data_IF_605762817050
#
_entry.id   IF_605762817050
#
_cell.length_a   1.000
_cell.length_b   1.000
_cell.length_c   1.000
_cell.angle_alpha   90.00
_cell.angle_beta   90.00
_cell.angle_gamma   90.00
#
_symmetry.space_group_name_H-M   'P 1'
#
loop_
_entity.id
_entity.type
_entity.pdbx_description
1 polymer ?
#
# COMPACT_ATOMS: atom_id res chain seq x y z
N UNK A 1 23.71 -1.91 -14.79
CA UNK A 1 22.25 -1.67 -15.25
C UNK A 1 21.62 -2.99 -15.35
N UNK A 2 20.74 -3.74 -13.65
CA UNK A 2 19.63 -4.38 -14.55
C UNK A 2 18.34 -3.78 -15.13
N UNK A 3 18.08 -4.53 -16.74
CA UNK A 3 17.37 -3.40 -17.20
C UNK A 3 16.01 -3.87 -16.94
N UNK A 4 15.55 -2.89 -16.51
CA UNK A 4 13.84 -2.75 -16.21
C UNK A 4 13.02 -2.82 -17.12
N UNK A 5 13.62 -3.40 -18.87
CA UNK A 5 12.82 -3.87 -19.77
C UNK A 5 12.05 -5.10 -19.45
N UNK A 6 12.77 -6.05 -17.97
CA UNK A 6 12.55 -7.41 -17.69
C UNK A 6 11.47 -7.21 -16.74
N UNK A 7 10.98 -6.24 -16.30
CA UNK A 7 9.98 -5.80 -15.47
C UNK A 7 8.29 -5.16 -15.92
N UNK A 8 8.76 -4.54 -17.08
CA UNK A 8 7.35 -4.17 -17.68
C UNK A 8 7.13 -5.29 -18.78
N UNK A 9 6.05 -5.25 -18.36
CA UNK A 9 5.16 -6.13 -20.27
C UNK A 9 5.60 -4.73 -21.29
N UNK A 10 6.27 -5.16 -22.57
CA UNK A 10 6.00 -3.80 -23.64
C UNK A 10 4.28 -3.66 -23.99
N UNK A 11 3.69 -2.93 -23.56
CA UNK A 11 2.70 -2.42 -24.15
C UNK A 11 2.39 -1.83 -25.81
N UNK A 12 1.94 -2.25 -26.63
CA UNK A 12 1.82 -1.91 -28.01
C UNK A 12 1.61 -0.22 -27.83
N UNK A 13 2.56 0.01 -29.11
CA UNK A 13 2.55 1.97 -28.67
C UNK A 13 1.73 2.88 -28.87
N UNK A 14 0.88 2.56 -28.20
CA UNK A 14 -0.42 3.68 -27.78
C UNK A 14 -0.19 4.67 -26.86
N UNK A 15 0.90 4.71 -25.47
CA UNK A 15 1.01 5.23 -24.55
C UNK A 15 1.48 6.80 -25.12
N UNK A 16 1.08 7.83 -25.18
CA UNK A 16 1.79 8.94 -25.10
C UNK A 16 2.71 9.19 -24.16
N UNK A 17 3.64 9.57 -24.63
CA UNK A 17 4.87 9.51 -23.54
C UNK A 17 4.75 10.34 -22.49
N UNK A 18 4.48 10.27 -21.54
CA UNK A 18 4.13 11.23 -20.42
C UNK A 18 5.07 11.67 -19.42
N UNK A 19 5.32 12.63 -19.47
CA UNK A 19 6.35 13.78 -18.82
C UNK A 19 5.80 14.41 -17.51
N UNK A 20 5.83 13.22 -16.43
CA UNK A 20 5.04 13.79 -15.02
C UNK A 20 5.94 14.89 -14.36
N UNK A 21 7.13 15.18 -14.71
CA UNK A 21 7.80 16.21 -14.51
C UNK A 21 7.99 17.71 -15.18
N UNK A 22 7.22 17.61 -16.03
CA UNK A 22 7.29 19.05 -16.68
C UNK A 22 6.31 19.34 -16.47
N UNK A 23 6.74 20.75 -15.80
CA UNK A 23 5.70 21.38 -14.57
C UNK A 23 4.67 21.95 -15.31
N UNK A 24 3.09 21.60 -14.65
CA UNK A 24 1.94 22.73 -15.56
C UNK A 24 2.00 24.28 -15.00
N UNK A 25 1.81 24.65 -16.49
CA UNK A 25 2.05 26.31 -16.00
C UNK A 25 0.41 26.83 -15.74
N UNK A 26 -0.59 25.90 -15.21
CA UNK A 26 -1.63 26.91 -14.23
C UNK A 26 -1.13 27.32 -13.20
N UNK A 27 -1.16 28.49 -12.96
CA UNK A 27 -0.45 29.65 -11.76
C UNK A 27 -1.56 29.27 -11.06
N UNK A 28 -2.95 28.99 -10.90
CA UNK A 28 -4.20 28.91 -10.21
C UNK A 28 -4.03 27.45 -9.54
N UNK A 29 -3.28 26.35 -9.53
CA UNK A 29 -3.07 25.33 -9.21
C UNK A 29 -1.63 25.28 -7.77
N UNK A 30 -1.89 24.83 -6.61
CA UNK A 30 -0.66 25.00 -5.64
C UNK A 30 -0.08 23.35 -6.21
N UNK A 31 1.18 23.49 -7.02
CA UNK A 31 2.01 22.56 -6.44
C UNK A 31 2.43 21.77 -5.11
N UNK A 32 2.53 20.26 -5.34
CA UNK A 32 2.47 19.68 -3.83
C UNK A 32 4.14 20.09 -3.09
N UNK A 33 4.55 20.24 -1.84
CA UNK A 33 5.55 19.96 -0.95
C UNK A 33 6.40 18.99 -1.76
N UNK A 34 5.65 17.68 -1.23
CA UNK A 34 6.38 16.25 -1.88
C UNK A 34 6.55 16.34 -3.16
N UNK A 35 6.07 16.65 -4.05
CA UNK A 35 6.35 16.79 -5.88
C UNK A 35 7.33 17.82 -5.90
N UNK A 36 7.29 18.84 -5.44
CA UNK A 36 8.79 19.71 -5.14
C UNK A 36 10.07 19.05 -4.97
N UNK A 37 9.93 18.30 -3.79
CA UNK A 37 10.98 17.66 -2.79
C UNK A 37 11.43 16.46 -4.16
N UNK A 38 10.88 15.61 -4.81
CA UNK A 38 11.03 14.84 -5.79
C UNK A 38 11.69 15.66 -6.86
N UNK A 39 10.98 16.44 -7.45
CA UNK A 39 11.58 17.19 -8.79
C UNK A 39 12.68 18.04 -8.85
N UNK A 40 13.42 18.71 -7.37
CA UNK A 40 14.04 19.86 -7.29
C UNK A 40 15.12 18.97 -6.42
N UNK A 41 14.64 18.02 -5.28
CA UNK A 41 16.18 17.89 -4.52
C UNK A 41 17.34 16.53 -5.44
N UNK A 42 17.81 17.43 -5.04
CA UNK A 42 19.59 15.82 -5.57
C UNK A 42 19.50 14.44 -4.66
N UNK A 43 18.61 14.72 -3.18
CA UNK A 43 18.43 13.68 -2.67
C UNK A 43 17.60 12.82 -2.80
N UNK A 44 16.72 12.80 -4.05
CA UNK A 44 15.08 12.30 -4.55
C UNK A 44 15.63 11.90 -6.07
N UNK A 45 16.74 12.52 -6.69
CA UNK A 45 17.66 12.27 -7.81
C UNK A 45 17.11 10.62 -8.58
N UNK A 46 17.47 9.65 -7.62
CA UNK A 46 17.16 8.02 -7.95
C UNK A 46 15.87 7.91 -8.19
N UNK A 47 15.32 8.15 -7.43
CA UNK A 47 13.57 8.01 -7.53
C UNK A 47 12.72 8.71 -8.41
N UNK A 48 13.45 10.22 -8.36
CA UNK A 48 12.59 10.79 -10.23
C UNK A 48 13.36 10.15 -11.25
N UNK A 49 14.63 9.68 -11.16
CA UNK A 49 14.90 9.22 -12.71
C UNK A 49 13.96 7.69 -12.78
N UNK A 50 13.94 6.60 -11.71
CA UNK A 50 13.27 5.39 -12.03
C UNK A 50 11.68 5.99 -11.75
N UNK A 51 11.25 6.76 -11.07
CA UNK A 51 9.58 7.44 -11.76
C UNK A 51 9.54 7.39 -13.43
N UNK A 52 11.04 8.30 -14.20
CA UNK A 52 10.70 8.74 -15.32
C UNK A 52 10.89 7.48 -16.28
N UNK A 53 11.53 6.21 -15.60
CA UNK A 53 11.67 5.37 -16.43
C UNK A 53 10.27 4.08 -16.61
N UNK A 54 9.58 4.70 -15.51
CA UNK A 54 8.46 3.74 -15.10
C UNK A 54 7.04 4.70 -16.60
N UNK A 55 7.31 5.46 -16.37
CA UNK A 55 6.31 6.30 -16.98
C UNK A 55 6.03 6.06 -18.20
N UNK A 56 6.76 5.80 -19.31
CA UNK A 56 6.43 5.50 -20.44
C UNK A 56 5.36 3.88 -20.51
N UNK A 57 5.68 3.77 -19.33
CA UNK A 57 4.69 1.87 -19.59
C UNK A 57 3.62 2.39 -18.64
N UNK A 58 3.28 3.24 -18.31
CA UNK A 58 2.11 3.67 -17.51
C UNK A 58 1.37 3.87 -18.37
N UNK A 59 0.29 3.78 -18.54
CA UNK A 59 -1.29 4.25 -19.11
C UNK A 59 -1.86 4.86 -18.27
N UNK A 60 -2.43 6.51 -18.28
CA UNK A 60 -3.35 7.34 -17.88
C UNK A 60 -4.52 7.40 -18.89
N UNK A 61 -5.13 6.62 -18.17
CA UNK A 61 -6.88 6.52 -19.32
C UNK A 61 -7.72 7.74 -19.08
N UNK A 62 -7.53 8.64 -18.06
CA UNK A 62 -8.49 9.65 -17.33
C UNK A 62 -7.67 10.94 -17.68
N UNK A 63 -6.34 11.06 -18.10
CA UNK A 63 -5.38 12.11 -18.38
C UNK A 63 -5.48 13.04 -17.53
N UNK A 64 -5.87 12.74 -16.23
CA UNK A 64 -5.29 13.56 -15.27
C UNK A 64 -4.18 13.28 -13.85
N UNK A 65 -3.79 12.54 -14.19
CA UNK A 65 -2.52 11.67 -13.89
C UNK A 65 -1.47 13.12 -13.38
N UNK A 66 -0.70 13.61 -14.53
CA UNK A 66 0.35 14.39 -14.63
C UNK A 66 -0.14 15.73 -13.63
N UNK A 67 -1.87 16.32 -13.67
CA UNK A 67 -2.09 17.29 -12.41
C UNK A 67 -2.25 16.97 -11.20
N UNK A 68 -2.31 15.79 -10.72
CA UNK A 68 -2.91 15.34 -9.85
C UNK A 68 -1.48 14.65 -8.72
N UNK A 69 -0.96 13.97 -9.72
CA UNK A 69 0.67 13.91 -9.43
C UNK A 69 1.55 15.00 -9.00
N UNK A 70 1.04 16.59 -9.59
CA UNK A 70 2.04 17.40 -9.29
C UNK A 70 1.60 18.15 -8.18
N UNK A 71 0.15 17.71 -7.58
CA UNK A 71 -0.82 18.42 -6.91
C UNK A 71 -0.98 18.34 -5.58
N UNK A 72 -2.55 18.51 -5.02
CA UNK A 72 -3.15 17.63 -4.01
C UNK A 72 -3.30 15.68 -4.10
N UNK A 73 -2.81 15.51 -5.27
CA UNK A 73 -3.29 14.11 -5.15
C UNK A 73 -1.89 13.57 -5.48
N UNK A 74 -0.70 14.03 -5.11
CA UNK A 74 0.58 13.48 -5.13
C UNK A 74 0.39 12.07 -4.51
N UNK A 75 0.20 11.53 -2.97
CA UNK A 75 0.63 10.69 -2.18
C UNK A 75 -0.65 9.35 -3.20
N UNK A 76 -2.00 9.82 -3.35
CA UNK A 76 -2.37 8.65 -4.40
C UNK A 76 -2.04 8.43 -5.82
N UNK A 77 -0.99 9.29 -5.94
CA UNK A 77 -0.62 8.87 -7.57
C UNK A 77 0.79 7.99 -7.17
N UNK A 78 1.69 8.39 -6.49
CA UNK A 78 2.65 7.33 -5.56
C UNK A 78 1.89 6.36 -5.40
N UNK A 79 0.83 5.77 -5.03
CA UNK A 79 0.60 4.58 -4.41
C UNK A 79 0.01 3.66 -5.94
N UNK A 80 -0.99 4.48 -5.95
CA UNK A 80 -1.11 4.06 -7.74
C UNK A 80 0.08 3.37 -8.43
N UNK A 81 1.01 4.06 -8.37
CA UNK A 81 2.55 4.09 -9.20
C UNK A 81 2.79 2.40 -8.81
N UNK A 82 3.15 2.77 -7.18
CA UNK A 82 3.75 1.66 -6.67
C UNK A 82 3.00 0.46 -6.58
N UNK A 83 1.38 0.45 -7.30
CA UNK A 83 0.41 -0.90 -7.01
C UNK A 83 1.04 -1.53 -8.45
N UNK A 84 0.92 -0.32 -9.56
CA UNK A 84 1.57 -0.86 -10.76
C UNK A 84 2.51 -1.73 -10.93
N UNK A 85 3.62 -1.11 -10.33
CA UNK A 85 5.22 -1.67 -10.17
C UNK A 85 4.78 -2.91 -9.77
N UNK A 86 4.48 -3.09 -9.03
CA UNK A 86 3.76 -4.46 -8.01
C UNK A 86 3.42 -5.22 -8.81
N UNK A 87 2.26 -5.32 -9.69
CA UNK A 87 1.68 -6.11 -10.39
C UNK A 87 2.40 -6.58 -11.27
N UNK A 88 3.20 -5.80 -12.25
CA UNK A 88 4.22 -6.04 -12.84
C UNK A 88 4.89 -7.10 -12.88
N UNK A 89 5.79 -6.63 -10.93
CA UNK A 89 6.81 -7.87 -10.75
C UNK A 89 6.11 -9.14 -10.65
N UNK A 90 4.58 -8.84 -10.47
CA UNK A 90 4.26 -10.27 -10.02
C UNK A 90 3.68 -10.80 -11.20
N UNK A 91 4.20 -10.39 -12.70
CA UNK A 91 3.54 -11.09 -13.50
C UNK A 91 2.02 -10.88 -13.83
N UNK A 92 1.66 -9.70 -12.90
CA UNK A 92 -0.35 -9.92 -13.10
C UNK A 92 -0.31 -8.90 -14.80
N UNK A 93 -1.36 -9.08 -16.00
CA UNK A 93 -1.71 -8.66 -17.13
C UNK A 93 -2.71 -7.53 -16.30
N UNK A 94 -2.12 -6.08 -16.77
CA UNK A 94 -2.90 -5.36 -15.81
C UNK A 94 -3.49 -4.24 -17.62
N UNK A 95 -5.17 -5.03 -17.16
CA UNK A 95 -5.28 -4.81 -18.50
C UNK A 95 -6.34 -3.28 -18.25
N UNK A 96 -6.22 -2.29 -19.16
CA UNK A 96 -6.12 -1.10 -19.10
C UNK A 96 -7.64 0.07 -20.51
N UNK A 97 -7.94 -1.21 -20.52
CA UNK A 97 -9.56 -0.96 -21.63
C UNK A 97 -10.54 -0.51 -20.51
N UNK A 98 -10.76 0.33 -19.14
CA UNK A 98 -11.74 0.06 -18.19
C UNK A 98 -11.06 1.25 -17.54
N UNK A 99 -11.75 2.58 -16.94
CA UNK A 99 -11.49 3.60 -16.53
C UNK A 99 -11.86 3.36 -14.95
N UNK A 100 -12.27 2.53 -14.42
CA UNK A 100 -13.01 1.91 -13.30
C UNK A 100 -13.13 0.67 -12.89
N UNK A 101 -12.73 0.09 -11.96
CA UNK A 101 -11.97 0.08 -11.05
C UNK A 101 -10.08 0.90 -11.33
N UNK A 102 -9.46 1.74 -10.39
CA UNK A 102 -8.20 2.35 -11.21
C UNK A 102 -7.56 0.56 -11.66
N UNK A 103 -7.64 -0.64 -11.21
CA UNK A 103 -6.90 -1.59 -11.44
C UNK A 103 -7.60 -2.94 -11.89
N UNK A 104 -7.90 -3.40 -13.09
CA UNK A 104 -8.38 -4.84 -13.57
C UNK A 104 -7.20 -5.72 -14.15
N UNK A 105 -7.12 -6.73 -13.05
CA UNK A 105 -5.73 -7.16 -13.40
C UNK A 105 -5.92 -9.13 -13.66
N UNK A 106 -5.31 -9.55 -14.41
CA UNK A 106 -5.22 -11.13 -14.17
C UNK A 106 -3.59 -12.07 -14.20
N UNK A 107 -4.22 -12.98 -13.92
CA UNK A 107 -2.86 -13.85 -13.83
C UNK A 107 -3.41 -15.02 -13.74
N UNK A 108 -3.10 -16.23 -14.44
CA UNK A 108 -3.31 -17.74 -13.85
C UNK A 108 -5.12 -18.32 -14.59
N UNK A 109 -5.65 -17.40 -15.10
CA UNK A 109 -6.74 -17.11 -15.43
C UNK A 109 -7.82 -16.74 -14.55
N UNK A 110 -7.67 -16.01 -13.91
CA UNK A 110 -7.95 -15.43 -12.83
C UNK A 110 -8.20 -14.18 -12.90
N UNK A 111 -9.13 -13.16 -12.96
CA UNK A 111 -9.37 -11.59 -12.95
C UNK A 111 -9.57 -11.44 -11.52
N UNK A 112 -8.93 -9.89 -11.13
CA UNK A 112 -9.17 -9.09 -10.23
C UNK A 112 -9.75 -7.62 -10.34
N UNK A 113 -10.48 -7.08 -9.59
CA UNK A 113 -10.36 -5.72 -9.69
C UNK A 113 -10.24 -5.15 -8.39
N UNK A 114 -9.51 -4.26 -8.31
CA UNK A 114 -8.76 -3.17 -7.47
C UNK A 114 -8.69 -2.01 -7.42
N UNK A 115 -9.46 -1.11 -6.61
CA UNK A 115 -9.68 0.32 -6.30
C UNK A 115 -8.75 0.35 -5.42
N UNK A 116 -8.10 2.17 -5.46
CA UNK A 116 -6.73 2.60 -5.05
C UNK A 116 -7.43 3.52 -4.31
N UNK A 117 -7.26 3.28 -2.82
CA UNK A 117 -7.47 4.44 -1.84
C UNK A 117 -6.25 4.86 -0.84
N UNK A 118 -6.14 6.16 -0.18
CA UNK A 118 -5.13 6.71 0.49
C UNK A 118 -5.77 7.68 1.51
N UNK A 119 -5.37 6.81 3.16
CA UNK A 119 -5.39 7.67 3.92
C UNK A 119 -4.87 9.37 3.97
N UNK A 120 -5.07 10.48 3.71
CA UNK A 120 -3.73 11.78 3.63
C UNK A 120 -4.02 12.74 4.90
N UNK A 121 -2.87 13.30 5.34
CA UNK A 121 -2.84 14.32 6.00
C UNK A 121 -4.15 15.20 6.15
N UNK A 122 -4.65 15.21 7.48
CA UNK A 122 -5.77 16.49 7.51
C UNK A 122 -5.48 16.86 8.98
N UNK A 123 -5.42 18.64 8.33
CA UNK A 123 -4.83 19.51 9.97
C UNK A 123 -5.28 18.81 11.69
N UNK A 124 -6.62 18.39 11.33
CA UNK A 124 -7.43 17.89 12.50
C UNK A 124 -6.78 16.73 13.31
N UNK A 125 -5.86 16.51 12.68
CA UNK A 125 -5.06 15.05 13.33
C UNK A 125 -3.82 15.33 13.34
N UNK A 126 -3.15 15.97 13.36
CA UNK A 126 -1.74 16.94 13.53
C UNK A 126 -1.50 17.25 14.96
N UNK A 127 -2.30 17.43 15.63
CA UNK A 127 -2.10 17.88 17.46
C UNK A 127 -1.58 16.97 18.50
N UNK A 128 -0.72 17.69 19.36
CA UNK A 128 -0.01 16.34 19.95
C UNK A 128 -0.85 15.03 20.58
N UNK A 129 -1.59 13.84 19.68
CA UNK A 129 -1.83 13.10 19.79
C UNK A 129 -1.15 12.19 20.25
N UNK A 130 -1.13 11.23 21.33
CA UNK A 130 -0.55 10.03 21.69
C UNK A 130 -0.90 8.89 20.63
N UNK A 131 0.39 8.51 20.41
CA UNK A 131 0.60 7.44 19.47
C UNK A 131 -0.29 6.45 20.02
N UNK A 132 -0.77 5.93 20.92
CA UNK A 132 -1.48 4.87 21.41
C UNK A 132 -3.22 5.49 21.42
N UNK A 133 -3.17 6.47 21.34
CA UNK A 133 -5.09 7.21 20.64
C UNK A 133 -5.12 7.43 19.74
N UNK A 134 -3.91 7.42 18.20
CA UNK A 134 -3.34 7.45 16.95
C UNK A 134 -3.77 6.14 16.88
N UNK A 135 -3.12 4.77 17.23
CA UNK A 135 -3.59 3.62 16.67
C UNK A 135 -4.42 2.94 17.17
N UNK A 136 -5.30 3.62 18.41
CA UNK A 136 -6.27 2.24 18.63
C UNK A 136 -7.84 3.11 18.58
N UNK A 137 -7.90 4.53 18.18
CA UNK A 137 -8.79 5.61 17.68
C UNK A 137 -9.18 5.75 16.16
N UNK A 138 -8.22 6.77 16.29
CA UNK A 138 -7.80 7.40 14.96
C UNK A 138 -7.97 6.73 14.26
N UNK A 139 -7.12 5.90 13.51
CA UNK A 139 -6.71 5.18 12.39
C UNK A 139 -7.81 4.16 12.12
N UNK A 140 -8.25 3.48 12.92
CA UNK A 140 -9.25 2.31 12.74
C UNK A 140 -10.66 3.42 11.98
N UNK A 141 -10.96 4.66 12.70
CA UNK A 141 -11.63 5.34 12.38
C UNK A 141 -12.06 5.83 10.97
N UNK A 142 -10.48 6.21 10.61
CA UNK A 142 -10.10 6.88 9.64
C UNK A 142 -10.20 5.80 8.11
N UNK A 143 -9.59 4.81 8.78
CA UNK A 143 -9.74 3.34 7.39
C UNK A 143 -10.67 3.38 7.15
N UNK A 144 -11.86 2.95 8.29
CA UNK A 144 -13.51 2.94 8.41
C UNK A 144 -14.16 3.84 7.18
N UNK A 145 -13.53 5.02 7.54
CA UNK A 145 -14.35 6.31 6.14
C UNK A 145 -13.69 5.93 5.60
N UNK A 146 -12.45 5.91 5.21
CA UNK A 146 -11.84 5.49 3.50
C UNK A 146 -12.59 4.62 2.93
N UNK A 147 -12.58 3.33 3.73
CA UNK A 147 -13.26 2.01 2.96
C UNK A 147 -14.35 2.07 2.73
N UNK A 148 -15.09 2.85 3.03
CA UNK A 148 -16.49 3.40 3.10
C UNK A 148 -17.13 3.84 2.17
N UNK A 149 -16.56 5.25 2.25
CA UNK A 149 -16.62 5.78 0.96
C UNK A 149 -16.15 5.05 -0.39
N UNK A 150 -15.38 4.57 -0.63
CA UNK A 150 -15.12 3.57 -1.93
C UNK A 150 -16.46 2.38 -1.88
N UNK A 151 -17.00 1.92 -0.81
CA UNK A 151 -18.31 0.95 -0.77
C UNK A 151 -19.48 1.73 -1.53
N UNK A 152 -19.84 2.62 -0.94
CA UNK A 152 -20.84 3.62 -1.09
C UNK A 152 -20.78 4.36 -2.67
N UNK A 153 -19.46 4.28 -3.13
CA UNK A 153 -19.83 5.07 -4.43
C UNK A 153 -20.50 4.29 -5.42
N UNK A 154 -21.20 4.98 -6.56
CA UNK A 154 -22.06 4.43 -7.55
C UNK A 154 -21.47 4.93 -8.48
N UNK A 155 -21.76 4.62 -9.75
CA UNK A 155 -21.66 5.18 -10.87
C UNK A 155 -22.86 5.59 -11.34
N UNK A 156 -22.84 6.80 -12.80
CA UNK A 156 -24.18 7.33 -12.85
C UNK A 156 -25.20 6.44 -13.60
N UNK A 157 -25.10 5.12 -13.63
CA UNK A 157 -25.75 3.70 -13.27
C UNK A 157 -26.32 3.61 -12.73
N UNK A 158 -25.92 4.28 -11.02
CA UNK A 158 -25.79 3.68 -9.48
C UNK A 158 -25.62 2.56 -9.45
N UNK A 159 -24.60 1.91 -9.92
CA UNK A 159 -23.75 0.48 -10.04
C UNK A 159 -22.54 0.61 -9.29
N UNK A 160 -21.83 -0.12 -8.14
CA UNK A 160 -20.96 -0.15 -7.40
C UNK A 160 -19.97 -1.14 -8.25
N UNK A 161 -18.74 -0.76 -7.94
CA UNK A 161 -17.20 -1.46 -8.79
C UNK A 161 -17.60 -2.56 -8.90
N UNK A 162 -17.72 -3.58 -7.91
CA UNK A 162 -17.98 -4.53 -8.33
C UNK A 162 -19.47 -5.59 -9.06
N UNK A 163 -20.41 -4.36 -9.30
CA UNK A 163 -21.59 -4.51 -10.37
C UNK A 163 -21.19 -4.34 -11.73
N UNK A 164 -20.17 -3.71 -12.07
CA UNK A 164 -20.11 -3.41 -13.79
C UNK A 164 -19.53 -4.56 -14.17
N UNK A 165 -20.00 -4.80 -15.38
CA UNK A 165 -19.60 -6.15 -16.35
C UNK A 165 -18.46 -7.05 -16.22
N UNK A 166 -17.15 -5.96 -16.30
CA UNK A 166 -16.28 -6.45 -16.47
C UNK A 166 -16.22 -7.12 -15.04
N UNK A 167 -16.73 -6.49 -14.21
CA UNK A 167 -16.45 -6.90 -12.46
C UNK A 167 -16.84 -7.94 -12.04
N UNK A 168 -18.26 -7.88 -12.51
CA UNK A 168 -19.12 -9.21 -11.58
C UNK A 168 -18.64 -10.57 -11.78
N UNK A 169 -19.09 -11.08 -10.50
CA UNK A 169 -18.94 -12.09 -10.18
C UNK A 169 -17.41 -12.53 -9.96
N UNK A 170 -16.65 -11.21 -9.99
CA UNK A 170 -15.45 -11.82 -9.56
C UNK A 170 -14.93 -11.16 -8.25
N UNK A 171 -13.66 -11.14 -7.83
CA UNK A 171 -12.67 -10.51 -7.08
C UNK A 171 -12.99 -8.94 -6.98
N UNK A 172 -13.36 -8.50 -6.14
CA UNK A 172 -13.20 -7.08 -6.04
C UNK A 172 -12.03 -6.99 -4.29
N UNK A 173 -10.89 -5.99 -4.43
CA UNK A 173 -10.27 -5.43 -3.72
C UNK A 173 -10.12 -3.99 -3.46
N UNK A 174 -10.32 -3.51 -2.20
CA UNK A 174 -10.10 -2.21 -1.76
C UNK A 174 -8.21 -2.00 -1.80
N UNK A 175 -7.47 -1.29 -2.02
CA UNK A 175 -5.77 -1.08 -2.29
C UNK A 175 -5.63 0.23 -0.98
N UNK A 176 -5.52 0.13 0.02
CA UNK A 176 -5.58 1.58 1.15
C UNK A 176 -4.02 1.74 1.28
N UNK A 177 -3.82 2.54 1.79
CA UNK A 177 -2.34 3.38 1.91
C UNK A 177 -2.31 4.14 2.55
N UNK A 178 -1.59 4.01 4.19
CA UNK A 178 -1.64 5.23 5.12
C UNK A 178 -1.26 7.09 4.85
N UNK A 179 -1.22 7.98 3.92
CA UNK A 179 -0.54 8.74 4.11
C UNK A 179 -0.59 9.66 5.16
N UNK A 180 -1.09 9.26 6.16
CA UNK A 180 -1.93 10.17 7.32
C UNK A 180 -0.65 11.19 7.97
N UNK A 181 0.65 10.90 8.27
CA UNK A 181 1.16 11.33 8.93
C UNK A 181 3.15 10.66 7.98
N UNK A 182 3.94 11.29 7.63
CA UNK A 182 5.72 10.81 7.58
C UNK A 182 6.00 9.46 8.17
N UNK A 183 5.43 8.71 9.21
CA UNK A 183 6.06 7.52 9.87
C UNK A 183 4.49 6.89 10.21
N UNK A 184 3.22 6.95 9.82
CA UNK A 184 1.83 6.45 9.80
C UNK A 184 2.39 4.64 9.33
N UNK A 185 3.12 4.61 7.86
CA UNK A 185 3.19 3.01 7.38
C UNK A 185 3.89 1.81 8.74
N UNK A 186 4.38 2.72 9.61
CA UNK A 186 5.20 1.69 10.69
C UNK A 186 3.93 0.93 11.88
N UNK A 187 3.02 1.83 12.39
CA UNK A 187 1.85 1.33 12.80
C UNK A 187 0.90 1.04 12.23
N UNK A 188 0.36 1.63 11.38
CA UNK A 188 -1.11 1.24 10.65
C UNK A 188 -1.56 -0.18 10.85
N UNK A 189 -0.79 -1.02 10.55
CA UNK A 189 -0.55 -2.45 10.45
C UNK A 189 -1.53 -2.87 11.03
N UNK A 190 -1.12 -2.53 12.35
CA UNK A 190 -2.17 -3.44 13.81
C UNK A 190 -3.42 -2.72 13.58
N UNK A 191 -3.85 -1.18 13.22
CA UNK A 191 -4.95 -0.64 13.44
C UNK A 191 -6.07 -0.92 12.36
N UNK A 192 -5.30 -1.52 11.08
CA UNK A 192 -5.88 -1.85 9.94
C UNK A 192 -6.80 -3.59 10.36
N UNK A 193 -5.90 -4.46 11.02
CA UNK A 193 -6.24 -5.49 11.37
C UNK A 193 -7.16 -5.48 12.36
N UNK A 194 -7.20 -4.51 13.69
CA UNK A 194 -7.97 -4.43 14.24
C UNK A 194 -9.25 -4.06 14.42
N UNK A 195 -9.65 -3.05 12.95
CA UNK A 195 -10.75 -2.56 12.62
C UNK A 195 -11.23 -4.13 11.44
N UNK A 196 -10.70 -4.07 10.48
CA UNK A 196 -10.92 -5.47 9.46
C UNK A 196 -11.66 -6.32 10.28
N UNK A 197 -10.69 -7.00 11.68
CA UNK A 197 -11.44 -8.83 12.08
C UNK A 197 -12.02 -8.15 13.11
N UNK A 198 -11.96 -7.00 14.43
CA UNK A 198 -12.63 -6.53 15.34
C UNK A 198 -11.96 -7.76 16.59
N UNK A 199 -10.57 -7.69 16.18
CA UNK A 199 -10.12 -8.22 17.34
C UNK A 199 -8.35 -7.80 17.19
N UNK A 200 -7.98 -7.51 18.75
CA UNK A 200 -7.02 -7.08 19.28
C UNK A 200 -6.12 -8.14 20.37
N UNK A 201 -4.89 -8.34 19.91
CA UNK A 201 -4.12 -9.77 20.80
C UNK A 201 -3.35 -9.27 21.34
N UNK A 202 -3.18 -10.01 22.63
CA UNK A 202 -2.35 -9.83 24.26
C UNK A 202 -1.33 -11.00 23.81
N UNK A 203 -0.15 -10.74 24.14
CA UNK A 203 1.17 -11.52 24.10
C UNK A 203 1.26 -11.92 25.46
N UNK A 204 1.42 -13.43 25.92
CA UNK A 204 2.02 -13.51 27.25
C UNK A 204 3.08 -15.09 26.82
N UNK A 205 3.68 -15.21 28.02
CA UNK A 205 4.64 -16.15 28.25
C UNK A 205 3.85 -17.10 29.29
N UNK A 206 3.98 -18.73 28.87
CA UNK A 206 3.72 -19.52 30.13
C UNK A 206 4.66 -20.02 30.67
N UNK A 207 4.78 -20.78 31.69
CA UNK A 207 5.91 -21.41 32.88
C UNK A 207 7.04 -21.94 31.82
N UNK A 208 6.73 -22.55 30.78
CA UNK A 208 7.50 -23.02 30.14
C UNK A 208 8.65 -22.08 28.65
N UNK A 209 7.70 -20.86 28.84
CA UNK A 209 8.20 -19.83 28.22
C UNK A 209 7.95 -19.94 26.69
N UNK A 210 7.11 -20.68 26.23
CA UNK A 210 6.11 -20.60 24.84
C UNK A 210 5.25 -19.51 24.72
N UNK A 211 4.89 -18.96 23.81
CA UNK A 211 4.10 -17.65 23.22
C UNK A 211 2.72 -18.10 23.54
N UNK A 212 1.95 -17.45 24.19
CA UNK A 212 0.65 -17.65 24.63
C UNK A 212 -0.10 -16.22 23.65
N UNK A 213 -1.15 -16.70 22.55
CA UNK A 213 -1.91 -15.38 22.19
C UNK A 213 -3.27 -15.03 22.88
N UNK A 214 -3.45 -13.96 23.29
CA UNK A 214 -4.88 -14.09 23.73
C UNK A 214 -5.79 -13.20 22.91
N UNK A 215 -6.65 -13.38 22.07
CA UNK A 215 -7.69 -12.63 21.64
C UNK A 215 -9.07 -11.78 22.49
N UNK A 216 -8.35 -10.58 22.33
CA UNK A 216 -9.81 -9.44 22.73
C UNK A 216 -10.68 -8.77 21.24
N UNK A 217 -11.81 -9.01 22.13
CA UNK A 217 -12.75 -8.77 21.27
C UNK A 217 -12.85 -6.96 21.39
N UNK A 218 -13.29 -6.59 20.39
CA UNK A 218 -13.47 -4.91 19.77
C UNK A 218 -14.60 -4.86 19.26
N UNK A 219 -15.85 -4.33 19.83
CA UNK A 219 -16.87 -3.63 19.81
C UNK A 219 -16.86 -2.82 18.75
N UNK A 220 -16.28 -1.31 18.80
CA UNK A 220 -16.15 -0.44 18.04
C UNK A 220 -14.67 0.51 18.42
N UNK A 221 -14.41 1.55 17.51
CA UNK A 221 -13.65 2.60 17.67
C UNK A 221 -14.34 4.06 17.97
N UNK A 222 -13.99 4.96 18.77
CA UNK A 222 -14.19 5.69 19.21
C UNK A 222 -13.46 7.37 19.27
N UNK A 223 -13.63 7.98 18.69
CA UNK A 223 -12.43 9.22 18.83
C UNK A 223 -13.29 10.39 18.86
N UNK A 224 -13.70 11.37 19.73
CA UNK A 224 -14.69 12.33 19.55
C UNK A 224 -16.21 11.99 19.83
N UNK A 225 -16.54 12.86 18.34
CA UNK A 225 -18.05 12.11 18.68
C UNK A 225 -18.55 10.93 17.36
N UNK A 226 -17.39 10.78 16.66
CA UNK A 226 -17.13 9.48 15.58
C UNK A 226 -16.62 8.57 16.24
N UNK A 227 -17.91 7.13 16.32
CA UNK A 227 -17.95 5.79 16.61
C UNK A 227 -17.70 4.98 15.00
N UNK A 228 -17.21 4.56 14.88
CA UNK A 228 -17.21 3.03 13.72
C UNK A 228 -17.09 1.79 14.41
N UNK A 229 -17.66 0.61 14.18
CA UNK A 229 -17.97 -0.45 14.88
C UNK A 229 -16.83 -1.34 14.28
N UNK A 230 -16.28 -1.98 14.80
CA UNK A 230 -14.96 -3.00 14.52
C UNK A 230 -15.32 -4.33 13.78
N UNK A 231 -14.67 -4.75 12.86
CA UNK A 231 -15.10 -6.10 12.29
C UNK A 231 -15.53 -6.27 10.95
N UNK A 232 -15.40 -5.40 10.26
CA UNK A 232 -15.75 -4.72 9.06
C UNK A 232 -15.82 -6.16 8.17
N UNK A 233 -14.77 -6.86 8.29
CA UNK A 233 -15.24 -8.21 7.43
C UNK A 233 -16.42 -9.25 8.13
N UNK A 234 -16.46 -9.48 9.42
CA UNK A 234 -17.68 -10.17 9.98
C UNK A 234 -18.90 -9.40 9.48
N UNK A 235 -19.27 -8.09 9.00
CA UNK A 235 -20.28 -8.04 8.51
C UNK A 235 -20.77 -8.56 7.25
N UNK A 236 -22.16 -8.98 7.49
CA UNK A 236 -22.95 -9.58 5.66
C UNK A 236 -22.66 -8.81 4.48
N UNK A 237 -23.28 -7.43 4.88
CA UNK A 237 -23.25 -6.60 3.44
C UNK A 237 -21.22 -5.93 3.10
N UNK A 238 -20.73 -6.67 3.64
CA UNK A 238 -19.60 -6.53 3.20
C UNK A 238 -18.70 -7.55 2.68
N UNK A 239 -19.63 -8.91 1.64
CA UNK A 239 -19.31 -9.70 1.55
C UNK A 239 -19.02 -9.66 -0.29
N UNK A 240 -18.79 -8.26 -0.54
CA UNK A 240 -18.82 -8.35 -1.85
C UNK A 240 -16.96 -7.73 -2.08
N UNK A 241 -16.78 -7.11 -0.72
CA UNK A 241 -15.42 -7.14 -0.61
C UNK A 241 -14.15 -8.32 -0.39
N UNK A 242 -13.60 -9.05 -1.46
CA UNK A 242 -12.58 -10.01 -0.96
C UNK A 242 -11.54 -9.75 -0.59
N UNK A 243 -10.50 -8.92 -0.35
CA UNK A 243 -9.83 -8.61 0.77
C UNK A 243 -9.92 -6.90 0.87
N UNK A 244 -8.54 -6.72 1.75
CA UNK A 244 -8.08 -5.19 1.79
C UNK A 244 -6.63 -5.47 1.61
N UNK A 245 -6.00 -4.99 0.66
CA UNK A 245 -4.46 -5.32 0.49
C UNK A 245 -4.03 -3.97 1.09
N UNK A 246 -2.70 -3.41 1.78
CA UNK A 246 -1.58 -2.38 2.31
C UNK A 246 -0.83 -2.75 2.02
N UNK A 247 0.37 -1.66 2.26
CA UNK A 247 1.78 -2.04 2.39
C UNK A 247 2.63 -0.84 3.40
N UNK A 248 3.37 -1.16 4.22
CA UNK A 248 4.41 -0.42 5.51
C UNK A 248 5.52 0.45 4.61
N UNK A 249 5.56 0.29 2.98
CA UNK A 249 6.97 0.88 2.60
C UNK A 249 6.05 1.18 0.72
N UNK A 250 5.53 1.23 0.45
CA UNK A 250 4.31 1.65 -0.49
C UNK A 250 4.67 3.10 -0.62
N UNK A 251 5.62 3.96 -0.10
CA UNK A 251 6.20 5.31 -0.33
C UNK A 251 7.13 5.58 -1.52
N UNK A 252 7.41 7.40 -1.60
CA UNK A 252 8.34 7.95 -2.57
C UNK A 252 9.74 7.24 -1.93
N UNK A 253 9.84 6.98 -0.79
CA UNK A 253 11.29 6.51 -0.04
C UNK A 253 11.31 5.23 -0.69
N UNK A 254 9.98 4.13 -1.32
CA UNK A 254 10.66 3.09 -1.77
C UNK A 254 11.41 3.36 -3.39
N UNK A 255 10.66 4.08 -4.02
CA UNK A 255 11.05 4.67 -5.52
C UNK A 255 12.75 5.07 -5.26
N UNK A 256 12.74 5.70 -3.93
CA UNK A 256 14.19 6.02 -4.05
C UNK A 256 15.01 4.95 -3.76
N UNK A 257 14.74 4.30 -2.94
CA UNK A 257 15.74 2.86 -2.36
C UNK A 257 16.10 2.18 -3.81
N UNK A 258 15.02 1.52 -4.62
CA UNK A 258 14.73 0.52 -5.78
C UNK A 258 15.43 1.59 -6.63
N UNK A 259 15.37 2.48 -6.75
CA UNK A 259 16.19 3.85 -7.74
C UNK A 259 17.83 3.84 -7.28
N UNK A 260 18.22 4.03 -6.24
CA UNK A 260 19.49 3.49 -5.52
C UNK A 260 20.23 2.52 -6.61
N UNK A 261 18.79 0.82 -5.81
CA UNK A 261 19.87 -0.13 -5.85
C UNK A 261 20.02 -0.48 -8.14
N UNK A 262 19.24 0.21 -8.59
CA UNK A 262 18.57 0.42 -9.97
C UNK A 262 19.95 1.08 -10.59
N UNK A 263 20.72 1.58 -10.13
CA UNK A 263 22.29 2.27 -10.20
C UNK A 263 21.85 3.86 -10.70
N UNK A 264 20.60 4.37 -10.44
CA UNK A 264 20.66 5.83 -10.91
C UNK A 264 21.06 7.06 -10.05
N UNK A 265 21.88 6.23 -8.93
CA UNK A 265 23.04 7.32 -8.52
C UNK A 265 24.30 6.63 -9.15
N UNK A 266 24.88 7.23 -9.94
CA UNK A 266 26.03 6.85 -11.02
C UNK A 266 27.58 7.47 -9.97
N UNK A 267 27.31 8.27 -9.53
CA UNK A 267 28.44 8.97 -8.97
C UNK A 267 28.56 8.40 -7.13
N UNK A 268 27.70 7.34 -7.02
CA UNK A 268 27.43 7.32 -5.23
C UNK A 268 27.12 8.59 -4.34
N UNK A 269 26.74 9.85 -4.94
CA UNK A 269 27.09 10.65 -4.09
C UNK A 269 25.78 10.91 -2.78
N UNK A 270 25.07 9.75 -2.41
CA UNK A 270 24.09 9.23 -1.99
C UNK A 270 24.71 8.20 -0.85
N UNK A 271 24.63 8.25 0.24
CA UNK A 271 24.37 7.89 1.32
C UNK A 271 22.85 7.05 1.95
N UNK A 272 22.10 6.05 1.62
CA UNK A 272 20.84 6.19 1.56
C UNK A 272 20.95 4.62 2.64
N UNK A 273 20.47 4.84 4.14
CA UNK A 273 20.20 3.94 4.94
C UNK A 273 19.26 3.15 5.34
N UNK A 274 18.68 2.27 5.35
CA UNK A 274 17.13 1.65 5.34
C UNK A 274 17.47 1.03 6.58
N UNK A 275 16.59 1.59 7.85
CA UNK A 275 16.63 1.18 9.05
C UNK A 275 15.37 0.51 9.07
N UNK A 276 15.51 -1.41 9.05
CA UNK A 276 13.80 -2.22 8.60
C UNK A 276 14.01 -3.04 10.15
N UNK A 277 12.15 -3.32 9.93
CA UNK A 277 12.09 -4.76 11.03
C UNK A 277 11.54 -5.72 10.10
N UNK A 278 11.60 -6.67 10.78
CA UNK A 278 11.62 -7.96 10.12
C UNK A 278 11.04 -9.41 10.98
N UNK A 279 10.17 -9.99 10.17
CA UNK A 279 9.54 -11.03 10.66
C UNK A 279 10.85 -12.07 11.23
N UNK A 280 10.47 -12.15 12.75
CA UNK A 280 11.13 -13.54 12.96
C UNK A 280 10.61 -14.53 13.00
N UNK A 281 10.91 -15.21 11.98
CA UNK A 281 10.38 -17.17 12.18
C UNK A 281 10.88 -17.80 13.73
N UNK A 282 11.34 -17.34 14.50
CA UNK A 282 11.00 -18.49 15.83
C UNK A 282 9.60 -17.55 16.16
N UNK A 283 9.19 -19.46 16.08
CA UNK A 283 7.81 -18.73 17.05
C UNK A 283 7.71 -18.62 18.44
N UNK A 284 8.46 -18.43 19.38
CA UNK A 284 8.62 -17.84 20.46
C UNK A 284 9.25 -16.18 20.67
N UNK A 285 9.67 -16.02 19.08
CA UNK A 285 9.79 -14.23 19.47
C UNK A 285 8.52 -13.80 19.17
N UNK A 286 9.05 -12.37 20.60
CA UNK A 286 7.72 -11.31 20.53
C UNK A 286 8.23 -10.09 20.47
N UNK A 287 9.19 -10.19 19.33
CA UNK A 287 9.94 -8.73 18.84
C UNK A 287 10.32 -8.95 17.23
N UNK A 288 10.29 -8.31 16.21
CA UNK A 288 11.08 -8.07 15.53
C UNK A 288 12.43 -7.95 15.29
N UNK A 289 12.75 -8.96 14.05
CA UNK A 289 14.42 -8.47 13.67
C UNK A 289 14.95 -7.24 13.44
N UNK A 290 15.94 -6.27 14.14
CA UNK A 290 15.56 -5.45 13.54
C UNK A 290 17.15 -5.24 12.72
N UNK A 291 16.71 -4.37 11.65
CA UNK A 291 18.30 -4.48 10.77
C UNK A 291 18.37 -3.12 10.21
N UNK A 292 19.64 -2.50 10.45
CA UNK A 292 19.90 -1.20 9.55
C UNK A 292 21.21 -1.44 8.73
N UNK A 293 21.19 -1.35 7.28
CA UNK A 293 21.57 -1.47 5.92
C UNK A 293 21.75 -0.47 5.26
N UNK A 294 22.96 -0.07 4.52
CA UNK A 294 23.08 1.24 3.59
C UNK A 294 22.22 0.15 1.56
N UNK A 295 22.03 0.82 1.70
CA UNK A 295 20.88 0.76 -0.10
C UNK A 295 22.32 0.73 -1.18
N UNK A 296 22.23 -0.05 -1.66
CA UNK A 296 24.11 -0.16 -2.79
C UNK A 296 22.99 -1.08 -4.11
N UNK A 297 23.35 -0.79 -5.30
CA UNK A 297 23.59 -1.74 -6.24
C UNK A 297 23.07 -3.25 -5.79
N UNK A 298 23.85 -4.11 -4.87
CA UNK A 298 23.68 -5.47 -4.43
C UNK A 298 22.17 -5.50 -3.39
N UNK A 299 21.62 -4.65 -2.92
CA UNK A 299 20.57 -4.71 -2.37
C UNK A 299 19.48 -5.50 -3.07
N UNK A 300 18.85 -6.17 -3.17
CA UNK A 300 17.45 -6.87 -3.59
C UNK A 300 15.95 -6.59 -3.24
N UNK A 301 15.56 -4.91 -2.28
CA UNK A 301 14.48 -4.96 -2.38
C UNK A 301 13.34 -5.45 -3.32
N UNK A 302 12.30 -5.83 -3.12
CA UNK A 302 11.25 -6.29 -4.39
C UNK A 302 10.35 -4.77 -4.17
N UNK A 303 9.22 -4.88 -4.95
CA UNK A 303 8.14 -3.81 -4.95
C UNK A 303 7.14 -4.93 -4.03
N UNK A 304 6.81 -6.09 -3.91
CA UNK A 304 5.86 -6.37 -2.50
C UNK A 304 6.32 -6.89 -1.08
N UNK A 305 8.00 -6.27 -1.00
CA UNK A 305 8.12 -5.84 0.05
C UNK A 305 7.57 -5.17 0.87
N UNK A 306 6.86 -5.88 2.73
CA UNK A 306 5.96 -4.70 3.26
C UNK A 306 4.22 -4.45 2.73
N UNK A 307 3.88 -5.48 1.89
CA UNK A 307 2.80 -6.28 1.44
C UNK A 307 1.61 -7.01 1.96
N UNK A 308 0.88 -6.42 2.23
CA UNK A 308 0.01 -7.41 3.12
C UNK A 308 -1.34 -7.44 2.58
N UNK A 309 -2.01 -8.47 2.44
CA UNK A 309 -3.33 -8.83 2.11
C UNK A 309 -4.22 -9.54 3.13
N UNK A 310 -5.31 -8.95 3.67
CA UNK A 310 -6.01 -8.97 4.53
C UNK A 310 -7.16 -9.51 3.82
N UNK A 311 -7.25 -11.06 4.41
CA UNK A 311 -8.75 -12.07 3.05
C UNK A 311 -10.10 -11.35 3.75
N UNK A 312 -11.06 -11.32 3.48
CA UNK A 312 -12.63 -11.64 3.81
C UNK A 312 -12.57 -13.01 4.24
N UNK A 313 -13.07 -13.48 5.47
CA UNK A 313 -13.73 -14.69 5.50
C UNK A 313 -14.92 -14.62 4.77
N UNK A 314 -15.73 -13.90 5.03
CA UNK A 314 -17.07 -14.03 4.35
C UNK A 314 -17.29 -13.75 2.51
N UNK A 315 -16.18 -13.23 2.22
CA UNK A 315 -16.04 -13.37 0.74
C UNK A 315 -16.99 -13.77 -0.21
N UNK A 316 -17.96 -13.16 -1.05
CA UNK A 316 -18.35 -13.90 -2.09
C UNK A 316 -17.48 -14.57 -3.20
N UNK A 317 -16.58 -13.62 -3.12
CA UNK A 317 -15.29 -14.66 -4.30
C UNK A 317 -13.60 -14.01 -3.81
N UNK A 318 -14.02 -14.91 -2.75
CA UNK A 318 -12.33 -15.28 -2.19
C UNK A 318 -11.15 -15.00 -3.74
N UNK A 319 -10.40 -14.25 -3.18
CA UNK A 319 -9.37 -14.30 -3.31
C UNK A 319 -8.41 -15.52 -3.29
N UNK A 320 -7.39 -16.15 -4.41
CA UNK A 320 -6.46 -17.22 -4.29
C UNK A 320 -4.95 -16.50 -3.79
N UNK A 321 -4.51 -17.49 -2.72
CA UNK A 321 -3.00 -16.95 -1.99
C UNK A 321 -1.66 -17.26 -2.96
N UNK A 322 -2.23 -18.12 -3.69
CA UNK A 322 -1.02 -18.37 -5.10
C UNK A 322 -0.61 -17.27 -6.01
N UNK A 323 -1.85 -16.32 -6.07
CA UNK A 323 -1.83 -15.18 -7.04
C UNK A 323 -0.95 -13.87 -7.15
N UNK A 324 -0.48 -13.90 -5.54
CA UNK A 324 0.16 -12.82 -4.83
C UNK A 324 1.12 -13.88 -3.88
N UNK A 325 2.41 -14.55 -4.12
CA UNK A 325 3.63 -15.20 -3.51
C UNK A 325 4.35 -14.66 -2.59
N UNK A 326 4.45 -13.30 -3.07
CA UNK A 326 5.15 -12.60 -2.21
C UNK A 326 4.70 -11.29 -0.82
N UNK A 327 3.17 -11.45 -0.74
CA UNK A 327 2.62 -10.80 -0.55
C UNK A 327 2.61 -11.72 1.27
N UNK A 328 2.40 -10.66 2.15
CA UNK A 328 2.13 -11.16 3.23
C UNK A 328 0.68 -11.68 3.66
N UNK A 329 -0.29 -12.34 4.15
CA UNK A 329 -1.28 -13.31 4.11
C UNK A 329 -1.95 -12.96 5.30
N UNK A 330 -3.27 -12.36 5.46
CA UNK A 330 -3.62 -12.68 6.97
C UNK A 330 -5.07 -12.63 6.58
N UNK A 331 -5.39 -13.84 7.45
CA UNK A 331 -6.47 -14.92 7.45
C UNK A 331 -7.50 -14.70 8.72
N UNK A 332 -8.66 -14.78 9.05
CA UNK A 332 -9.12 -14.66 10.47
C UNK A 332 -9.91 -16.37 10.39
N UNK A 333 -9.62 -16.71 11.59
CA UNK A 333 -10.27 -17.80 12.29
C UNK A 333 -10.87 -18.21 13.27
N UNK A 334 -11.89 -17.96 14.18
CA UNK A 334 -12.15 -18.02 15.43
C UNK A 334 -11.52 -17.56 16.47
N UNK A 335 -11.37 -16.14 16.23
CA UNK A 335 -10.81 -14.93 16.65
C UNK A 335 -9.56 -14.66 16.75
N UNK A 336 -8.52 -15.52 16.33
CA UNK A 336 -7.42 -15.63 15.53
C UNK A 336 -7.34 -15.04 14.57
N UNK A 337 -6.00 -14.39 13.98
CA UNK A 337 -5.35 -13.85 13.06
C UNK A 337 -3.72 -14.75 12.14
N UNK A 338 -4.17 -15.76 11.75
CA UNK A 338 -3.11 -16.73 11.02
C UNK A 338 -2.65 -16.08 9.52
N UNK A 339 -1.10 -15.51 9.96
CA UNK A 339 -0.15 -15.27 9.44
C UNK A 339 0.30 -15.93 8.38
N UNK A 340 0.24 -15.85 7.37
CA UNK A 340 1.14 -16.72 6.22
C UNK A 340 2.14 -15.57 5.33
N UNK A 341 3.33 -15.87 5.70
CA UNK A 341 4.42 -14.88 5.15
C UNK A 341 5.92 -15.79 5.26
N UNK A 342 6.50 -15.14 4.36
CA UNK A 342 8.00 -15.00 3.86
C UNK A 342 8.70 -15.38 5.10
N UNK A 343 9.63 -15.97 5.21
CA UNK A 343 10.92 -16.00 6.67
C UNK A 343 11.71 -14.82 6.36
N UNK A 344 11.72 -13.44 7.06
CA UNK A 344 12.53 -12.37 7.42
C UNK A 344 10.93 -12.09 6.39
N UNK A 345 10.29 -11.14 6.38
CA UNK A 345 9.26 -10.65 5.71
C UNK A 345 9.35 -9.07 6.52
N UNK A 346 9.64 -7.94 5.46
CA UNK A 346 8.93 -6.92 6.06
C UNK A 346 8.34 -6.46 6.47
N UNK A 347 8.47 -5.86 8.19
CA UNK A 347 7.05 -5.20 8.61
C UNK A 347 6.95 -3.92 8.47
N UNK A 348 8.19 -3.27 8.28
CA UNK A 348 8.07 -1.70 8.40
C UNK A 348 9.02 -1.40 8.10
N UNK A 349 10.02 0.39 7.73
CA UNK A 349 11.01 0.58 7.44
C UNK A 349 11.15 2.09 6.99
N UNK A 350 12.11 2.90 7.73
CA UNK A 350 12.55 4.17 7.82
C UNK A 350 13.72 4.45 6.70
N UNK A 351 13.83 5.31 6.14
CA UNK A 351 14.84 5.81 5.51
C UNK A 351 15.34 7.22 5.69
N UNK A 352 16.85 6.88 5.54
CA UNK A 352 17.72 7.82 6.27
C UNK A 352 18.70 8.56 4.83
N UNK A 353 18.79 9.66 4.83
CA UNK A 353 19.08 10.03 3.24
C UNK A 353 20.24 11.04 3.84
N UNK A 354 21.58 11.31 3.50
CA UNK A 354 22.45 12.02 3.35
C UNK A 354 23.22 12.12 1.83
N UNK A 355 24.16 13.23 1.57
CA UNK A 355 24.85 13.44 0.98
C UNK A 355 25.97 13.14 1.14
N UNK A 356 27.06 12.20 0.09
CA UNK A 356 28.42 11.93 1.09
C UNK A 356 29.52 13.17 0.57
#
# INVERSE_FOLDING_TARGET
>A
MRSLENIFVQYDEKGKNIDVFNTIKNKNKNISDSFKILNNSDEYKPAKLLISEIMPHYMDIDGNFVEQFQTTGFDARIWELYLYCYFNEEKFIINKDYSAPDFYISKDGYNISIEASTLNNKKEYQLDIKIDDRINSILPIRFGSSIKSKIDHVDKNNLHYWEYEHTKDKPFIIAIADFSNDISMIYSSNSLINYLYGYSHEISYNKEGNLNIIPKKIENFKYNDKVVDAGFFLKKENENISAILSSTSGTLNKFLRIGKQSGFDKYNKLCIMKEAFYYDPNPNASKPIHDISEVTEKTNEKWGDGLSIYHNPNAKFPIQRHLFPNATHHFFRNGLIETVTHPYSLLSSITYISIR
#
